data_IF_195286876511
#
_entry.id   IF_195286876511
#
_cell.length_a   1.000
_cell.length_b   1.000
_cell.length_c   1.000
_cell.angle_alpha   90.00
_cell.angle_beta   90.00
_cell.angle_gamma   90.00
#
_symmetry.space_group_name_H-M   'P 1'
#
loop_
_entity.id
_entity.type
_entity.pdbx_description
1 polymer ?
#
# COMPACT_ATOMS: atom_id res chain seq x y z
N UNK A 1 -27.13 -24.70 8.61
CA UNK A 1 -27.24 -26.63 8.63
C UNK A 1 -26.33 -26.71 9.48
N UNK A 2 -26.41 -28.39 10.39
CA UNK A 2 -25.66 -28.34 10.87
C UNK A 2 -26.02 -30.24 11.04
N UNK A 3 -25.71 -31.17 11.22
CA UNK A 3 -26.56 -32.35 11.58
C UNK A 3 -26.65 -32.78 13.00
N UNK A 4 -25.57 -32.11 13.96
CA UNK A 4 -26.09 -31.59 15.30
C UNK A 4 -26.10 -30.53 15.67
N UNK A 5 -27.07 -30.56 16.73
CA UNK A 5 -27.18 -29.08 17.60
C UNK A 5 -27.65 -29.27 19.06
N UNK A 6 -27.04 -28.81 19.88
CA UNK A 6 -26.95 -29.00 21.51
C UNK A 6 -27.47 -28.14 22.01
N UNK A 7 -28.47 -27.51 22.73
CA UNK A 7 -28.54 -26.61 23.47
C UNK A 7 -28.36 -26.29 25.15
N UNK A 8 -27.96 -25.77 25.26
CA UNK A 8 -27.96 -25.57 26.92
C UNK A 8 -28.33 -24.33 27.54
N UNK A 9 -29.56 -24.63 28.01
CA UNK A 9 -30.66 -23.49 28.22
C UNK A 9 -29.79 -22.36 29.81
N UNK A 10 -28.96 -23.36 30.25
CA UNK A 10 -28.18 -22.96 31.98
C UNK A 10 -27.45 -21.98 31.35
N UNK A 11 -26.86 -22.50 30.60
CA UNK A 11 -25.75 -21.56 29.61
C UNK A 11 -25.69 -20.09 28.88
N UNK A 12 -26.93 -20.52 28.20
CA UNK A 12 -27.46 -19.81 26.78
C UNK A 12 -27.24 -20.08 25.78
N UNK A 13 -26.08 -21.26 25.53
CA UNK A 13 -25.36 -21.79 24.64
C UNK A 13 -26.24 -23.01 23.43
N UNK A 14 -25.74 -22.53 22.19
CA UNK A 14 -25.82 -23.69 21.41
C UNK A 14 -24.65 -23.98 20.74
N UNK A 15 -24.41 -25.27 20.93
CA UNK A 15 -23.04 -25.82 20.04
C UNK A 15 -23.26 -27.10 18.82
N UNK A 16 -22.95 -27.04 18.05
CA UNK A 16 -22.74 -28.17 16.91
C UNK A 16 -21.05 -28.26 16.50
N UNK A 17 -21.41 -29.48 17.08
CA UNK A 17 -19.92 -30.00 17.20
C UNK A 17 -19.47 -30.69 15.57
N UNK A 18 -20.10 -30.49 14.88
CA UNK A 18 -19.70 -30.62 13.22
C UNK A 18 -19.70 -29.65 12.68
N UNK A 19 -19.26 -29.97 11.80
CA UNK A 19 -19.02 -28.50 10.34
C UNK A 19 -20.74 -28.46 9.97
N UNK A 20 -20.53 -26.59 10.10
CA UNK A 20 -21.89 -26.17 10.67
C UNK A 20 -21.78 -25.42 9.52
N UNK A 21 -22.78 -24.83 8.55
CA UNK A 21 -22.84 -23.22 7.75
C UNK A 21 -23.77 -22.65 8.43
N UNK A 22 -23.69 -21.35 8.86
CA UNK A 22 -23.73 -20.51 9.00
C UNK A 22 -24.92 -19.56 7.50
N UNK A 23 -25.72 -18.84 7.65
CA UNK A 23 -26.40 -18.32 6.68
C UNK A 23 -27.08 -17.23 6.74
N UNK A 24 -26.68 -15.65 6.09
CA UNK A 24 -27.22 -14.80 6.58
C UNK A 24 -27.10 -13.34 5.52
N UNK A 25 -28.24 -13.37 5.13
CA UNK A 25 -28.22 -12.16 4.22
C UNK A 25 -27.20 -11.82 3.25
N UNK A 26 -26.89 -12.59 2.07
CA UNK A 26 -25.59 -12.67 1.35
C UNK A 26 -24.62 -12.83 2.29
N UNK A 27 -24.31 -13.11 3.46
CA UNK A 27 -22.76 -14.11 4.17
C UNK A 27 -22.98 -15.52 4.07
N UNK A 28 -22.11 -16.21 4.23
CA UNK A 28 -21.77 -17.72 4.59
C UNK A 28 -21.00 -17.51 5.11
N UNK A 29 -20.70 -18.59 6.39
CA UNK A 29 -20.08 -18.67 7.29
C UNK A 29 -20.05 -19.60 7.68
N UNK A 30 -18.88 -20.50 7.69
CA UNK A 30 -18.66 -22.20 7.54
C UNK A 30 -17.64 -22.47 8.93
N UNK A 31 -18.07 -23.63 9.49
CA UNK A 31 -16.83 -23.63 10.87
C UNK A 31 -17.33 -25.30 11.65
N UNK A 32 -15.65 -25.68 12.28
CA UNK A 32 -16.21 -27.28 12.63
C UNK A 32 -14.93 -27.00 14.35
N UNK A 33 -15.81 -26.97 15.16
CA UNK A 33 -16.93 -27.15 15.74
C UNK A 33 -17.73 -25.34 15.57
N UNK A 34 -18.94 -24.81 15.85
CA UNK A 34 -19.53 -23.72 16.14
C UNK A 34 -20.22 -23.63 17.30
N UNK A 35 -19.82 -22.51 17.95
CA UNK A 35 -21.03 -22.13 19.12
C UNK A 35 -21.02 -21.14 19.22
N UNK A 36 -22.42 -20.40 19.70
CA UNK A 36 -23.24 -19.66 19.55
C UNK A 36 -23.82 -19.44 21.10
N UNK A 37 -23.20 -18.25 21.43
CA UNK A 37 -23.76 -17.80 22.67
C UNK A 37 -24.75 -16.70 22.70
N UNK A 38 -25.96 -17.31 23.07
CA UNK A 38 -27.29 -16.74 22.64
C UNK A 38 -27.21 -14.93 23.51
N UNK A 39 -26.97 -15.01 24.89
CA UNK A 39 -26.77 -14.01 25.96
C UNK A 39 -25.68 -12.90 25.42
N UNK A 40 -25.04 -13.26 24.69
CA UNK A 40 -23.83 -12.05 24.19
C UNK A 40 -23.61 -11.83 22.88
N UNK A 41 -24.90 -12.49 22.15
CA UNK A 41 -24.78 -12.38 20.48
C UNK A 41 -23.50 -12.62 19.95
N UNK A 42 -23.06 -13.94 20.51
CA UNK A 42 -21.54 -13.91 19.84
C UNK A 42 -21.69 -15.84 19.09
N UNK A 43 -21.23 -15.54 17.88
CA UNK A 43 -21.01 -16.74 17.35
C UNK A 43 -19.39 -17.18 16.99
N UNK A 44 -19.23 -18.14 16.97
CA UNK A 44 -17.64 -18.69 17.32
C UNK A 44 -17.58 -20.03 16.14
N UNK A 45 -16.32 -19.81 15.08
CA UNK A 45 -16.30 -20.74 13.91
C UNK A 45 -15.15 -21.02 14.14
N UNK A 46 -14.53 -22.08 14.53
CA UNK A 46 -13.18 -22.83 15.27
C UNK A 46 -12.92 -23.65 13.99
N UNK A 47 -11.71 -24.36 13.57
CA UNK A 47 -11.19 -24.95 12.85
C UNK A 47 -11.35 -24.71 11.20
N UNK A 48 -10.89 -24.11 10.85
CA UNK A 48 -11.12 -23.71 9.54
C UNK A 48 -12.12 -23.00 9.31
N UNK A 49 -12.06 -21.93 9.59
CA UNK A 49 -13.47 -20.44 9.58
C UNK A 49 -13.49 -20.07 8.13
N UNK A 50 -14.18 -20.43 7.26
CA UNK A 50 -14.39 -19.53 6.24
C UNK A 50 -15.72 -18.76 5.97
N UNK A 51 -15.42 -17.66 5.90
CA UNK A 51 -16.66 -16.36 5.42
C UNK A 51 -16.17 -15.92 3.96
N UNK A 52 -17.44 -16.17 3.74
CA UNK A 52 -18.11 -15.48 2.45
C UNK A 52 -19.07 -14.20 2.05
N UNK A 53 -18.76 -13.25 1.80
CA UNK A 53 -19.74 -12.18 0.99
C UNK A 53 -20.12 -12.40 0.07
N UNK A 54 -21.36 -12.90 -0.44
CA UNK A 54 -21.79 -12.62 -2.00
C UNK A 54 -21.53 -11.20 -2.42
N UNK A 55 -21.21 -11.47 -3.51
CA UNK A 55 -20.98 -10.15 -4.76
C UNK A 55 -22.12 -10.56 -5.63
N UNK A 56 -22.27 -9.21 -6.94
CA UNK A 56 -23.19 -8.79 -7.89
C UNK A 56 -22.60 -8.54 -9.04
N UNK A 57 -23.46 -7.58 -10.22
CA UNK A 57 -22.97 -7.33 -10.87
C UNK A 57 -22.47 -5.82 -10.58
N UNK A 58 -22.05 -5.28 -9.90
CA UNK A 58 -22.20 -4.00 -8.98
C UNK A 58 -21.07 -4.27 -8.01
N UNK A 59 -21.09 -5.24 -6.65
CA UNK A 59 -20.42 -5.55 -5.82
C UNK A 59 -19.27 -6.54 -5.81
N UNK A 60 -17.96 -6.48 -5.43
CA UNK A 60 -17.42 -7.29 -5.66
C UNK A 60 -17.49 -8.78 -4.39
N UNK A 61 -17.26 -9.90 -4.79
CA UNK A 61 -17.41 -10.90 -3.59
C UNK A 61 -16.13 -10.53 -2.85
N UNK A 62 -16.14 -11.15 -1.42
CA UNK A 62 -15.25 -11.58 -0.78
C UNK A 62 -15.28 -12.45 -0.11
N UNK A 63 -14.13 -13.29 0.10
CA UNK A 63 -13.70 -15.07 0.82
C UNK A 63 -12.46 -14.20 2.10
N UNK A 64 -12.76 -14.79 3.33
CA UNK A 64 -12.34 -14.68 4.53
C UNK A 64 -11.88 -15.99 4.79
N UNK A 65 -10.37 -16.76 4.88
CA UNK A 65 -10.07 -18.24 5.85
C UNK A 65 -9.43 -17.33 6.74
N UNK A 66 -9.45 -18.30 7.84
CA UNK A 66 -8.70 -18.44 9.36
C UNK A 66 -8.84 -19.48 9.87
N UNK A 67 -8.01 -19.69 10.85
CA UNK A 67 -8.36 -20.63 11.73
C UNK A 67 -9.83 -20.83 13.04
N UNK A 68 -9.96 -19.53 13.63
CA UNK A 68 -10.71 -19.22 14.12
C UNK A 68 -11.48 -17.78 13.87
N UNK A 69 -13.07 -17.59 13.74
CA UNK A 69 -13.51 -16.52 13.51
C UNK A 69 -14.84 -16.46 14.39
N UNK A 70 -14.51 -15.17 15.20
CA UNK A 70 -16.00 -14.54 16.30
C UNK A 70 -16.73 -13.50 15.87
N UNK A 71 -18.09 -13.66 15.24
CA UNK A 71 -18.72 -12.90 15.13
C UNK A 71 -19.58 -12.21 16.08
N UNK A 72 -19.08 -10.30 16.63
CA UNK A 72 -19.85 -10.03 17.27
C UNK A 72 -21.08 -9.41 16.96
N UNK A 73 -21.79 -9.91 17.08
CA UNK A 73 -23.52 -9.63 16.01
C UNK A 73 -23.88 -8.29 16.69
N UNK A 74 -24.06 -8.40 17.90
CA UNK A 74 -24.55 -6.38 18.27
C UNK A 74 -23.68 -5.34 18.22
N UNK A 75 -22.09 -5.75 18.01
CA UNK A 75 -21.24 -4.86 17.84
C UNK A 75 -21.01 -5.01 16.71
N UNK A 76 -21.51 -5.41 15.06
CA UNK A 76 -21.18 -5.47 14.32
C UNK A 76 -19.78 -5.28 13.48
N UNK A 77 -19.02 -6.43 14.21
CA UNK A 77 -17.65 -6.74 13.76
C UNK A 77 -17.76 -8.27 13.68
N UNK A 78 -16.74 -8.71 13.21
CA UNK A 78 -16.10 -10.08 13.25
C UNK A 78 -14.45 -10.54 13.35
N UNK A 79 -13.92 -11.03 14.25
CA UNK A 79 -12.94 -11.04 14.00
C UNK A 79 -12.15 -12.68 13.68
N UNK A 80 -10.72 -12.54 13.23
CA UNK A 80 -10.19 -13.80 12.75
C UNK A 80 -8.97 -13.54 13.21
N UNK A 81 -8.39 -15.23 13.61
CA UNK A 81 -7.41 -15.76 14.63
C UNK A 81 -6.40 -16.47 13.83
N UNK A 82 -5.44 -16.46 13.96
CA UNK A 82 -4.35 -18.25 13.60
C UNK A 82 -4.15 -17.86 12.41
N UNK A 83 -4.11 -16.52 11.89
CA UNK A 83 -3.53 -16.83 10.34
C UNK A 83 -5.01 -16.28 9.72
N UNK A 84 -4.97 -15.03 8.99
CA UNK A 84 -6.45 -14.80 8.01
C UNK A 84 -5.48 -14.52 6.65
N UNK A 85 -6.37 -15.21 5.75
CA UNK A 85 -6.25 -14.88 3.87
C UNK A 85 -7.53 -14.36 3.60
N UNK A 86 -7.73 -12.89 2.88
CA UNK A 86 -8.46 -12.82 2.02
C UNK A 86 -8.35 -12.26 0.77
N UNK A 87 -9.66 -12.97 0.05
CA UNK A 87 -9.76 -12.44 -1.76
C UNK A 87 -10.79 -11.65 -1.79
N UNK A 88 -10.23 -10.82 -2.72
CA UNK A 88 -11.53 -9.99 -3.05
C UNK A 88 -11.81 -10.05 -4.79
N UNK A 89 -11.29 -11.03 -5.28
CA UNK A 89 -11.15 -11.37 -6.27
C UNK A 89 -9.92 -10.94 -7.36
N UNK A 90 -9.90 -9.91 -7.43
CA UNK A 90 -8.66 -9.09 -7.73
C UNK A 90 -7.08 -9.41 -7.08
N UNK A 91 -7.31 -9.04 -5.27
CA UNK A 91 -6.13 -9.49 -4.48
C UNK A 91 -6.44 -10.08 -3.79
N UNK A 92 -5.29 -10.56 -3.07
CA UNK A 92 -4.68 -11.07 -1.68
C UNK A 92 -4.68 -10.61 -0.80
N UNK A 93 -5.25 -10.49 0.18
CA UNK A 93 -5.02 -9.92 1.84
C UNK A 93 -4.59 -10.90 2.80
N UNK A 94 -3.58 -10.74 3.56
CA UNK A 94 -2.77 -11.72 4.48
C UNK A 94 -2.48 -11.40 6.25
N UNK A 95 -2.63 -11.06 6.74
CA UNK A 95 -2.47 -11.08 8.29
C UNK A 95 -2.30 -12.29 9.29
N UNK A 96 -1.44 -11.97 10.63
CA UNK A 96 -1.87 -12.89 11.86
C UNK A 96 -3.37 -13.18 12.51
N UNK A 97 -3.72 -11.44 12.53
CA UNK A 97 -5.08 -11.31 12.81
C UNK A 97 -6.03 -10.33 12.05
N UNK A 98 -7.19 -10.43 11.61
CA UNK A 98 -7.85 -9.54 11.24
C UNK A 98 -9.24 -9.16 11.99
N UNK A 99 -9.29 -7.95 11.73
CA UNK A 99 -10.83 -7.55 12.13
C UNK A 99 -11.68 -6.74 11.17
N UNK A 100 -12.68 -7.47 10.62
CA UNK A 100 -13.79 -6.59 9.88
C UNK A 100 -14.98 -6.16 10.51
N UNK A 101 -15.07 -4.83 9.72
CA UNK A 101 -16.09 -4.13 10.09
C UNK A 101 -17.37 -4.04 9.25
N UNK A 102 -18.58 -4.48 9.92
CA UNK A 102 -19.46 -4.15 8.91
C UNK A 102 -20.85 -2.68 9.05
N UNK A 103 -21.33 -2.41 8.07
CA UNK A 103 -22.06 -1.74 8.10
C UNK A 103 -23.56 -2.25 8.84
N UNK A 104 -24.48 -1.53 9.21
CA UNK A 104 -26.03 -1.62 9.36
C UNK A 104 -26.47 -3.19 8.90
N UNK A 105 -26.58 -2.89 7.18
CA UNK A 105 -27.11 -4.30 6.58
C UNK A 105 -26.78 -5.62 6.97
N UNK A 106 -24.83 -5.48 7.81
CA UNK A 106 -23.79 -6.71 7.61
C UNK A 106 -23.48 -7.79 6.45
N UNK A 107 -23.95 -6.44 5.61
CA UNK A 107 -23.05 -6.79 4.39
C UNK A 107 -22.11 -6.10 3.20
N UNK A 108 -22.23 -5.32 3.94
CA UNK A 108 -21.17 -3.64 3.37
C UNK A 108 -20.09 -4.10 4.47
N UNK A 109 -19.13 -4.96 3.99
CA UNK A 109 -17.53 -4.37 4.31
C UNK A 109 -17.02 -3.13 4.36
N UNK A 110 -17.12 -2.29 5.48
CA UNK A 110 -16.55 -0.88 5.62
C UNK A 110 -15.09 -0.83 5.18
N UNK A 111 -14.49 -1.95 6.40
CA UNK A 111 -13.57 -1.50 6.87
C UNK A 111 -12.86 -3.21 7.04
N UNK A 112 -11.45 -3.02 6.74
CA UNK A 112 -10.90 -4.39 7.19
C UNK A 112 -9.87 -3.53 8.31
N UNK A 113 -9.38 -4.06 9.25
CA UNK A 113 -8.00 -3.67 10.22
C UNK A 113 -6.64 -5.13 10.24
N UNK A 114 -5.72 -4.89 9.40
CA UNK A 114 -4.49 -6.04 9.18
C UNK A 114 -3.71 -6.17 10.19
N UNK A 115 -3.23 -6.95 11.35
CA UNK A 115 -2.10 -6.77 12.35
C UNK A 115 -1.41 -7.98 12.29
N UNK A 116 0.08 -7.65 12.39
CA UNK A 116 0.69 -8.31 12.50
C UNK A 116 1.35 -8.56 10.67
N UNK A 117 2.26 -8.45 10.29
CA UNK A 117 2.87 -9.55 9.28
C UNK A 117 1.31 -9.10 7.92
N UNK A 118 0.66 -8.04 8.01
CA UNK A 118 0.13 -7.79 7.38
C UNK A 118 0.87 -6.62 5.51
N UNK A 119 -0.08 -7.78 4.59
CA UNK A 119 0.58 -7.73 3.28
C UNK A 119 -1.12 -7.78 2.11
N UNK A 120 -0.67 -6.79 1.23
CA UNK A 120 -1.36 -7.18 -0.03
C UNK A 120 -0.80 -7.40 -1.22
N UNK A 121 -1.32 -8.41 -1.84
CA UNK A 121 -0.64 -8.64 -3.03
C UNK A 121 -2.02 -8.51 -4.36
N UNK A 122 -1.32 -8.37 -5.51
CA UNK A 122 -1.71 -8.86 -6.54
C UNK A 122 -1.03 -9.63 -7.46
N UNK A 123 -1.55 -10.49 -7.79
CA UNK A 123 -0.40 -12.36 -8.36
C UNK A 123 -0.33 -11.82 -9.83
N UNK A 124 -0.91 -11.04 -10.88
CA UNK A 124 -0.43 -10.93 -12.09
C UNK A 124 -1.16 -9.37 -12.50
N UNK A 125 -0.18 -8.55 -11.61
CA UNK A 125 -0.32 -6.46 -11.98
C UNK A 125 0.00 -6.25 -13.52
N UNK A 126 -0.76 -5.89 -14.23
CA UNK A 126 -0.37 -4.59 -14.84
C UNK A 126 1.14 -3.96 -14.76
N UNK A 127 1.86 -3.67 -15.90
CA UNK A 127 2.95 -2.64 -15.60
C UNK A 127 2.82 -1.74 -15.15
N UNK A 128 3.26 -1.12 -13.77
CA UNK A 128 3.33 0.10 -12.87
C UNK A 128 2.10 0.26 -12.08
N UNK A 129 0.84 -1.22 -12.01
CA UNK A 129 0.05 -1.26 -10.73
C UNK A 129 1.01 -1.83 -9.74
N UNK A 130 -0.13 -1.26 -8.61
CA UNK A 130 0.40 -2.26 -7.97
C UNK A 130 0.63 -3.83 -7.64
N UNK A 131 2.01 -4.11 -7.19
CA UNK A 131 2.24 -5.58 -6.83
C UNK A 131 2.14 -5.89 -5.40
N UNK A 132 2.82 -4.96 -4.42
CA UNK A 132 2.62 -5.37 -3.33
C UNK A 132 2.81 -4.59 -2.19
N UNK A 133 1.89 -4.54 -1.17
CA UNK A 133 2.37 -3.69 0.23
C UNK A 133 2.62 -4.24 1.52
N UNK A 134 3.76 -3.83 2.28
CA UNK A 134 3.56 -4.79 3.49
C UNK A 134 3.81 -3.86 4.66
N UNK A 135 3.51 -3.86 5.88
CA UNK A 135 3.64 -3.33 7.01
C UNK A 135 3.27 -4.12 8.17
N UNK A 136 3.60 -4.13 9.24
CA UNK A 136 3.13 -4.26 10.48
C UNK A 136 2.19 -4.34 10.44
N UNK A 137 0.77 -3.36 10.70
CA UNK A 137 -0.21 -3.27 10.58
C UNK A 137 -0.76 -2.40 9.37
N UNK A 138 -2.28 -2.87 8.96
CA UNK A 138 -2.89 -1.60 7.93
C UNK A 138 -4.36 -1.62 8.25
N UNK A 139 -4.74 -0.42 8.49
CA UNK A 139 -6.49 -0.23 8.14
C UNK A 139 -6.90 -0.02 6.51
N UNK A 140 -7.80 -0.78 6.39
CA UNK A 140 -8.41 -0.84 5.16
C UNK A 140 -9.48 -0.25 4.85
N UNK A 141 -9.80 0.98 4.15
CA UNK A 141 -11.24 1.18 3.59
C UNK A 141 -11.88 0.84 2.59
N UNK A 142 -12.71 -0.07 2.42
CA UNK A 142 -13.60 -0.35 0.85
C UNK A 142 -14.94 1.22 0.42
N UNK A 143 -15.31 0.88 -0.66
CA UNK A 143 -16.27 1.56 -1.48
C UNK A 143 -17.64 1.08 -0.69
N UNK A 144 -18.34 1.70 0.02
CA UNK A 144 -19.90 0.87 0.49
C UNK A 144 -20.46 0.23 -0.78
N UNK A 145 -20.90 0.29 -1.78
CA UNK A 145 -21.58 0.24 -2.89
C UNK A 145 -20.56 -1.34 -3.46
N UNK A 146 -19.76 -1.09 -4.38
CA UNK A 146 -18.44 -1.47 -4.77
C UNK A 146 -17.79 -3.22 -4.55
N UNK A 147 -17.64 -2.55 -2.92
CA UNK A 147 -17.00 -3.44 -2.12
C UNK A 147 -15.20 -2.88 -2.42
N UNK A 148 -14.82 -2.21 -3.51
CA UNK A 148 -13.56 -1.89 -3.90
C UNK A 148 -12.97 -1.04 -2.64
N UNK A 149 -11.60 -1.97 -2.89
CA UNK A 149 -10.58 -0.73 -1.74
C UNK A 149 -10.28 0.39 -2.15
N UNK A 150 -10.63 1.54 -1.55
CA UNK A 150 -10.73 2.68 -2.09
C UNK A 150 -8.82 3.11 -1.17
N UNK A 151 -8.65 2.70 0.43
CA UNK A 151 -7.66 3.40 0.78
C UNK A 151 -7.23 1.89 1.36
N UNK A 152 -5.33 2.39 1.72
CA UNK A 152 -4.66 1.81 3.01
C UNK A 152 -4.11 2.54 3.79
N UNK A 153 -4.21 2.48 5.13
CA UNK A 153 -2.82 3.27 5.98
C UNK A 153 -2.26 2.49 6.61
N UNK A 154 -1.37 2.64 6.15
CA UNK A 154 0.11 1.37 6.47
C UNK A 154 0.94 1.80 8.07
N UNK A 155 1.49 0.84 8.52
CA UNK A 155 2.33 1.57 9.53
C UNK A 155 3.31 0.48 10.11
N UNK A 156 4.59 0.95 10.62
CA UNK A 156 5.32 -0.03 11.04
C UNK A 156 6.23 -1.06 9.87
N UNK A 157 6.87 -0.16 9.43
CA UNK A 157 7.94 -0.49 8.80
C UNK A 157 7.29 -0.68 7.06
N UNK A 158 6.87 0.11 6.64
CA UNK A 158 5.84 -0.08 5.62
C UNK A 158 6.50 -0.22 3.89
N UNK A 159 5.90 -0.77 2.85
CA UNK A 159 6.71 -1.77 2.07
C UNK A 159 5.37 -1.12 0.74
N UNK A 160 5.70 -0.27 -0.05
CA UNK A 160 5.19 -0.79 -1.42
C UNK A 160 5.87 -1.05 -2.93
N UNK A 161 5.86 -1.61 -3.52
CA UNK A 161 6.15 -2.53 -4.60
C UNK A 161 5.16 -2.27 -5.84
N UNK A 162 5.58 -1.68 -7.08
CA UNK A 162 4.96 -1.56 -7.82
C UNK A 162 5.53 -2.55 -9.26
N UNK A 163 4.71 -2.42 -9.94
CA UNK A 163 4.89 -3.61 -11.27
C UNK A 163 5.84 -3.01 -11.90
N UNK A 164 7.01 -3.93 -12.30
CA UNK A 164 7.90 -3.44 -13.34
C UNK A 164 7.17 -3.63 -14.77
N UNK A 165 8.18 -3.27 -15.81
CA UNK A 165 8.19 -3.65 -17.07
C UNK A 165 8.33 -5.28 -17.75
N UNK A 166 7.70 -6.31 -18.08
CA UNK A 166 8.49 -7.53 -18.47
C UNK A 166 9.12 -7.85 -17.31
N UNK A 167 10.46 -8.32 -17.09
CA UNK A 167 11.33 -9.17 -16.10
C UNK A 167 11.88 -7.49 -15.35
N UNK A 168 11.86 -6.67 -15.66
CA UNK A 168 12.56 -5.96 -15.11
C UNK A 168 11.68 -5.35 -13.51
N UNK A 169 12.85 -5.27 -12.33
CA UNK A 169 11.85 -4.57 -11.47
C UNK A 169 11.22 -3.65 -11.43
N UNK A 170 10.10 -3.41 -10.68
CA UNK A 170 9.55 -2.17 -10.48
C UNK A 170 10.16 -0.90 -9.39
N UNK A 171 9.07 0.13 -9.07
CA UNK A 171 9.35 0.76 -8.11
C UNK A 171 9.18 0.40 -6.93
N UNK A 172 10.39 0.81 -6.07
CA UNK A 172 9.89 0.56 -4.71
C UNK A 172 10.07 1.86 -3.64
N UNK A 173 8.54 2.08 -2.32
CA UNK A 173 8.73 3.03 -1.54
C UNK A 173 8.74 2.28 -0.24
N UNK A 174 9.24 2.93 0.54
CA UNK A 174 9.80 2.30 1.90
C UNK A 174 9.56 3.96 2.77
N UNK A 175 8.71 3.18 3.99
CA UNK A 175 8.96 4.76 5.20
C UNK A 175 8.28 4.41 6.24
N UNK A 176 8.07 4.74 7.12
CA UNK A 176 7.53 4.10 9.22
C UNK A 176 6.07 4.07 8.59
N UNK A 177 5.26 5.40 8.03
CA UNK A 177 3.66 5.03 7.57
C UNK A 177 3.77 5.57 6.25
N UNK A 178 2.57 4.96 5.73
CA UNK A 178 1.97 5.29 4.35
C UNK A 178 0.41 5.70 4.66
N UNK A 179 0.34 6.40 3.77
CA UNK A 179 -1.45 6.36 3.13
C UNK A 179 -1.53 6.31 1.69
N UNK A 180 -1.97 5.05 1.23
CA UNK A 180 -2.55 4.69 -0.12
C UNK A 180 -3.79 4.78 -0.55
N UNK A 181 -3.93 5.86 -1.39
CA UNK A 181 -5.32 5.90 -2.16
C UNK A 181 -5.20 4.94 -3.33
N UNK A 182 -6.20 4.45 -3.60
CA UNK A 182 -6.38 3.31 -4.77
C UNK A 182 -7.15 3.72 -5.72
N UNK A 183 -7.48 3.29 -7.31
CA UNK A 183 -8.03 3.82 -8.10
C UNK A 183 -9.64 3.51 -7.99
N UNK A 184 -10.18 3.70 -8.41
CA UNK A 184 -11.79 3.57 -8.66
C UNK A 184 -11.81 1.77 -8.87
N UNK A 185 -11.34 0.95 -9.50
CA UNK A 185 -10.94 -0.41 -9.59
C UNK A 185 -10.37 -0.96 -8.66
N UNK A 186 -9.33 -0.44 -7.72
CA UNK A 186 -9.07 -1.43 -6.88
C UNK A 186 -7.83 -1.53 -6.82
N UNK A 187 -7.31 -1.70 -7.98
CA UNK A 187 -5.74 -1.97 -9.04
C UNK A 187 -4.70 -1.64 -8.81
N UNK A 188 -4.94 0.01 -9.15
CA UNK A 188 -3.75 1.11 -9.10
C UNK A 188 -3.53 1.83 -8.55
N UNK A 189 -2.67 2.13 -7.98
CA UNK A 189 -2.33 3.40 -6.43
C UNK A 189 -2.12 4.99 -7.45
N UNK A 190 -3.43 5.59 -6.68
CA UNK A 190 -3.62 6.78 -7.02
C UNK A 190 -2.93 7.88 -6.72
N UNK A 191 -2.71 8.01 -5.38
CA UNK A 191 -2.20 8.60 -4.64
C UNK A 191 -1.21 7.86 -3.33
N UNK A 192 0.12 7.96 -2.95
CA UNK A 192 0.65 7.90 -1.58
C UNK A 192 1.11 9.35 -1.10
N UNK A 193 0.44 9.26 0.15
CA UNK A 193 1.31 9.97 1.38
C UNK A 193 2.51 8.83 2.31
N UNK A 194 3.78 9.59 2.20
CA UNK A 194 4.86 8.47 3.19
C UNK A 194 5.56 9.62 4.07
N UNK A 195 5.59 9.26 5.36
CA UNK A 195 6.31 9.91 6.67
C UNK A 195 7.34 9.10 7.22
N UNK A 196 8.16 9.61 8.00
CA UNK A 196 8.97 9.02 8.96
C UNK A 196 10.20 8.15 8.05
N UNK A 197 11.05 8.69 7.31
CA UNK A 197 11.94 8.30 6.64
C UNK A 197 11.68 7.80 5.42
N UNK A 198 11.71 8.32 4.30
CA UNK A 198 11.03 7.89 3.06
C UNK A 198 12.22 7.40 2.52
N UNK A 199 11.86 6.34 1.58
CA UNK A 199 13.42 5.77 0.49
C UNK A 199 12.15 5.79 -1.07
N UNK A 200 12.11 6.15 -1.53
CA UNK A 200 12.07 5.70 -3.37
C UNK A 200 13.10 5.21 -4.07
N UNK A 201 13.14 3.84 -4.58
CA UNK A 201 13.51 3.14 -5.41
C UNK A 201 13.38 3.15 -6.37
N UNK A 202 13.77 3.77 -7.84
CA UNK A 202 13.46 3.39 -8.85
C UNK A 202 13.97 2.60 -9.48
N UNK A 203 13.08 1.75 -10.58
CA UNK A 203 13.59 0.59 -11.42
C UNK A 203 15.02 1.21 -12.14
N UNK A 204 16.14 0.09 -12.24
CA UNK A 204 17.03 0.25 -12.64
C UNK A 204 17.16 0.57 -14.79
N UNK A 205 17.65 1.50 -14.66
CA UNK A 205 17.32 2.27 -16.08
C UNK A 205 17.93 1.52 -17.25
N UNK A 206 17.61 1.42 -18.34
CA UNK A 206 17.96 0.49 -19.38
C UNK A 206 19.25 0.86 -19.63
N UNK A 207 20.26 1.90 -19.26
CA UNK A 207 21.46 2.03 -19.44
C UNK A 207 22.49 1.49 -18.09
N UNK A 208 21.49 1.24 -17.01
CA UNK A 208 22.41 0.05 -15.76
C UNK A 208 22.15 1.52 -14.54
N UNK A 209 21.37 2.43 -14.65
CA UNK A 209 21.81 3.28 -13.59
C UNK A 209 20.92 3.32 -12.36
N UNK A 210 21.14 3.26 -11.25
CA UNK A 210 20.37 2.88 -10.23
C UNK A 210 20.40 4.05 -9.60
N UNK A 211 18.90 4.61 -9.15
CA UNK A 211 18.33 5.91 -8.82
C UNK A 211 17.44 5.84 -7.43
N UNK A 212 17.87 6.35 -6.57
CA UNK A 212 17.58 6.50 -5.06
C UNK A 212 17.01 7.78 -4.43
N UNK A 213 15.64 8.09 -4.20
CA UNK A 213 15.35 9.28 -3.27
C UNK A 213 15.16 9.03 -2.05
N UNK A 214 15.97 9.68 -1.05
CA UNK A 214 15.47 9.95 0.93
C UNK A 214 14.76 11.44 0.58
N UNK A 215 13.95 11.04 2.16
CA UNK A 215 13.16 12.48 2.77
C UNK A 215 12.80 12.34 3.75
N UNK A 216 12.59 13.10 4.54
CA UNK A 216 11.52 12.58 5.43
C UNK A 216 9.86 12.83 5.23
N UNK A 217 9.38 13.10 4.01
CA UNK A 217 8.50 13.32 3.59
C UNK A 217 8.26 12.92 1.97
N UNK A 218 7.22 11.96 1.42
CA UNK A 218 6.76 12.20 0.12
C UNK A 218 5.32 12.21 -0.09
N UNK A 219 4.82 13.04 -1.03
CA UNK A 219 3.74 13.22 -1.66
C UNK A 219 3.79 12.61 -3.18
N UNK A 220 2.98 11.70 -3.53
CA UNK A 220 3.03 11.47 -4.88
C UNK A 220 1.58 11.34 -5.73
N UNK A 221 1.39 11.21 -6.71
CA UNK A 221 0.07 11.60 -7.14
C UNK A 221 -0.25 11.24 -8.51
N UNK A 222 -1.37 11.04 -9.07
CA UNK A 222 -1.74 10.51 -10.38
C UNK A 222 -2.90 10.49 -10.69
N UNK A 223 -3.26 9.91 -11.98
CA UNK A 223 -4.75 9.80 -12.48
C UNK A 223 -5.20 8.31 -12.65
N UNK A 224 -6.17 7.95 -12.74
CA UNK A 224 -6.72 6.97 -13.13
C UNK A 224 -5.93 5.78 -14.57
N UNK A 225 -5.66 6.97 -15.23
CA UNK A 225 -5.51 6.83 -16.88
C UNK A 225 -3.59 7.01 -16.70
N UNK A 226 -2.63 7.23 -15.78
CA UNK A 226 -1.49 7.30 -16.13
C UNK A 226 -0.72 6.80 -14.84
N UNK A 227 -1.15 6.36 -14.09
CA UNK A 227 -1.15 5.99 -12.37
C UNK A 227 -0.53 7.13 -11.67
N UNK A 228 0.55 6.79 -10.67
CA UNK A 228 1.51 8.20 -10.30
C UNK A 228 1.94 8.58 -11.18
N UNK A 229 2.51 9.83 -11.21
CA UNK A 229 3.29 10.90 -12.49
C UNK A 229 3.60 11.75 -12.06
N UNK A 230 3.35 12.16 -10.60
CA UNK A 230 4.71 13.34 -10.31
C UNK A 230 4.88 12.94 -8.72
N UNK A 231 5.83 13.54 -8.37
CA UNK A 231 6.29 13.22 -6.70
C UNK A 231 7.21 14.54 -6.05
N UNK A 232 6.32 14.92 -4.87
CA UNK A 232 7.03 15.78 -3.99
C UNK A 232 7.56 15.32 -2.54
N UNK A 233 8.91 15.55 -2.33
CA UNK A 233 9.57 15.03 -1.32
C UNK A 233 10.30 16.30 -0.62
N UNK A 234 10.22 16.16 0.43
CA UNK A 234 10.28 17.32 1.57
C UNK A 234 11.29 17.09 2.60
N UNK A 235 12.22 17.82 3.38
CA UNK A 235 13.41 17.68 4.38
C UNK A 235 14.10 16.42 4.01
N UNK A 236 15.08 17.24 4.06
CA UNK A 236 16.37 16.05 4.21
C UNK A 236 16.77 15.43 2.81
N UNK A 237 16.35 16.23 1.69
CA UNK A 237 16.27 15.47 0.40
C UNK A 237 17.48 15.10 0.05
N UNK A 238 17.78 13.65 -0.53
CA UNK A 238 19.04 13.02 -0.90
C UNK A 238 18.75 12.49 -2.13
N UNK A 239 18.92 12.78 -3.59
CA UNK A 239 18.74 12.02 -4.71
C UNK A 239 20.11 11.47 -4.58
N UNK A 240 20.48 9.95 -4.99
CA UNK A 240 21.72 9.46 -5.45
C UNK A 240 21.14 8.69 -6.57
N UNK A 241 22.17 8.60 -8.03
CA UNK A 241 22.32 8.44 -9.28
C UNK A 241 23.67 7.64 -9.44
N UNK A 242 23.57 5.91 -9.71
CA UNK A 242 25.00 5.49 -9.37
C UNK A 242 24.51 4.60 -10.90
N UNK A 243 26.21 4.19 -11.80
CA UNK A 243 26.20 3.74 -13.01
C UNK A 243 27.39 3.29 -12.89
N UNK A 244 27.75 1.71 -13.60
CA UNK A 244 29.12 1.15 -13.35
C UNK A 244 29.65 1.99 -14.83
N UNK A 245 31.07 2.29 -15.41
CA UNK A 245 31.34 2.53 -16.30
C UNK A 245 31.22 1.29 -17.37
N UNK A 246 30.62 1.64 -18.67
CA UNK A 246 30.37 0.44 -19.68
C UNK A 246 31.22 0.90 -20.75
N UNK A 247 30.84 -0.26 -21.76
CA UNK A 247 31.90 0.23 -22.87
C UNK A 247 31.31 1.55 -23.88
N UNK A 248 30.47 1.83 -23.82
CA UNK A 248 29.54 3.05 -24.08
C UNK A 248 29.90 4.57 -23.06
N UNK A 249 30.17 4.21 -21.95
CA UNK A 249 29.72 5.23 -21.23
C UNK A 249 31.06 5.24 -19.97
N UNK A 250 31.11 6.53 -19.21
CA UNK A 250 31.75 6.79 -18.19
C UNK A 250 30.73 6.48 -17.09
N UNK A 251 31.50 5.94 -16.02
CA UNK A 251 31.07 5.63 -14.45
C UNK A 251 30.13 7.05 -14.33
N UNK A 252 29.17 6.91 -12.92
CA UNK A 252 28.74 8.18 -12.73
C UNK A 252 28.52 7.81 -11.49
N UNK A 253 28.47 8.86 -10.27
CA UNK A 253 28.66 8.61 -9.37
C UNK A 253 27.82 10.50 -8.90
N UNK A 254 26.46 10.13 -8.36
CA UNK A 254 25.63 11.72 -8.54
C UNK A 254 25.05 11.46 -7.09
N UNK A 255 25.47 12.78 -6.28
CA UNK A 255 24.49 13.17 -5.22
C UNK A 255 24.46 14.51 -5.14
N UNK A 256 22.30 14.89 -4.85
CA UNK A 256 22.12 16.24 -4.58
C UNK A 256 20.98 16.06 -3.56
N UNK A 257 21.01 16.80 -2.57
CA UNK A 257 20.77 16.93 -1.27
C UNK A 257 20.18 18.55 -1.35
N UNK A 258 18.72 18.55 -0.68
CA UNK A 258 18.07 19.68 -0.85
C UNK A 258 17.26 19.85 0.20
N UNK A 259 16.76 20.89 0.60
CA UNK A 259 15.33 20.66 1.70
C UNK A 259 13.93 20.73 0.77
N UNK A 260 13.73 20.61 -0.55
CA UNK A 260 12.31 19.85 -1.29
C UNK A 260 13.22 19.40 -2.73
N UNK A 261 12.36 18.03 -3.12
CA UNK A 261 12.21 18.02 -4.73
C UNK A 261 11.04 17.56 -5.67
N UNK A 262 10.79 18.16 -6.05
CA UNK A 262 9.29 18.37 -7.25
C UNK A 262 10.03 17.73 -8.52
N UNK A 263 9.63 16.29 -8.47
CA UNK A 263 9.79 15.79 -9.95
C UNK A 263 8.35 15.19 -10.94
N UNK A 264 8.68 15.41 -12.39
CA UNK A 264 8.29 14.69 -12.97
C UNK A 264 8.10 12.98 -13.05
N UNK A 265 7.96 12.25 -13.10
CA UNK A 265 8.07 10.72 -13.32
C UNK A 265 7.39 10.01 -14.37
N UNK A 266 7.58 9.01 -15.45
CA UNK A 266 6.57 8.42 -15.68
C UNK A 266 5.78 7.25 -15.18
N UNK A 267 4.71 7.15 -16.06
CA UNK A 267 3.86 6.29 -15.15
C UNK A 267 4.19 5.19 -14.46
N UNK A 268 3.66 4.67 -13.53
CA UNK A 268 4.03 3.87 -12.56
C UNK A 268 5.15 3.88 -11.68
N UNK A 269 5.89 4.73 -11.79
CA UNK A 269 7.41 5.54 -11.22
C UNK A 269 8.32 4.51 -11.94
N UNK A 270 7.98 4.53 -13.13
CA UNK A 270 9.08 3.76 -14.40
C UNK A 270 10.30 4.85 -14.39
N UNK A 271 10.31 5.67 -14.23
CA UNK A 271 11.88 6.69 -14.17
C UNK A 271 11.41 8.20 -13.68
N UNK A 272 12.46 8.79 -13.36
CA UNK A 272 12.39 10.16 -13.21
C UNK A 272 12.26 10.81 -14.99
N UNK A 273 11.45 11.92 -15.23
CA UNK A 273 11.64 13.07 -16.31
C UNK A 273 12.42 14.25 -15.94
N UNK A 274 12.05 14.94 -15.21
CA UNK A 274 12.86 16.18 -14.85
C UNK A 274 12.80 16.34 -13.12
N UNK A 275 13.85 16.55 -12.39
CA UNK A 275 13.66 16.62 -10.97
C UNK A 275 14.45 17.93 -10.72
N UNK A 276 13.71 18.99 -10.14
CA UNK A 276 13.59 20.39 -9.08
C UNK A 276 13.97 20.45 -8.05
N UNK A 277 15.16 20.17 -7.53
CA UNK A 277 15.97 20.36 -6.37
C UNK A 277 16.17 22.06 -5.69
N UNK A 278 15.09 22.36 -4.44
CA UNK A 278 14.88 23.81 -4.09
C UNK A 278 15.42 23.81 -2.85
N UNK A 279 16.17 24.82 -2.11
CA UNK A 279 16.65 25.15 -1.02
C UNK A 279 17.68 24.71 -0.67
N UNK A 280 18.86 25.30 -0.22
CA UNK A 280 20.19 24.64 0.44
C UNK A 280 20.83 23.91 -0.43
N UNK A 281 20.30 23.73 -1.53
CA UNK A 281 20.77 22.73 -2.85
C UNK A 281 22.66 22.78 -2.98
N UNK A 282 23.03 21.26 -2.87
CA UNK A 282 24.63 20.92 -2.96
C UNK A 282 24.78 20.00 -3.93
N UNK A 283 25.58 19.72 -4.60
CA UNK A 283 25.24 18.93 -5.68
C UNK A 283 27.13 18.37 -5.82
N UNK A 284 27.00 17.41 -5.82
CA UNK A 284 28.21 16.43 -5.88
C UNK A 284 28.23 15.47 -7.24
N UNK A 285 29.18 15.37 -7.94
CA UNK A 285 29.23 14.20 -9.25
C UNK A 285 31.15 14.04 -8.96
N UNK A 286 31.33 12.88 -8.89
CA UNK A 286 32.71 12.82 -8.69
C UNK A 286 33.60 13.69 -8.00
N UNK A 287 34.57 14.09 -7.91
CA UNK A 287 35.51 15.19 -7.79
C UNK A 287 34.74 16.86 -7.93
N UNK A 288 34.08 17.10 -8.23
CA UNK A 288 32.77 18.16 -8.43
C UNK A 288 31.93 18.02 -7.35
N UNK A 289 31.80 19.58 -7.16
CA UNK A 289 30.69 20.39 -6.08
C UNK A 289 30.53 21.17 -6.29
N UNK A 290 28.82 21.50 -6.04
CA UNK A 290 28.41 23.10 -6.26
C UNK A 290 27.05 23.31 -4.92
N UNK A 291 27.22 24.45 -5.12
CA UNK A 291 26.16 25.00 -4.36
C UNK A 291 24.82 26.08 -4.98
N UNK A 292 23.60 26.17 -4.89
CA UNK A 292 22.53 26.55 -5.23
C UNK A 292 21.64 27.13 -4.60
N UNK A 293 20.57 27.77 -4.81
CA UNK A 293 19.80 27.55 -4.17
C UNK A 293 18.45 26.67 -5.22
N UNK A 294 18.55 26.69 -6.46
CA UNK A 294 17.58 25.56 -7.18
C UNK A 294 18.94 24.80 -8.44
N UNK A 295 18.00 23.70 -8.42
CA UNK A 295 19.15 22.86 -9.51
C UNK A 295 17.96 22.24 -10.02
N UNK A 296 18.00 22.68 -11.37
CA UNK A 296 17.00 21.40 -12.18
C UNK A 296 17.38 20.58 -13.06
N UNK A 297 17.33 19.23 -13.07
CA UNK A 297 17.98 18.10 -13.30
C UNK A 297 17.20 17.42 -14.74
N UNK A 298 17.22 18.03 -16.05
CA UNK A 298 16.82 16.76 -17.45
C UNK A 298 17.53 15.26 -17.04
N UNK A 299 16.87 14.76 -16.36
CA UNK A 299 16.96 13.01 -16.31
C UNK A 299 17.85 12.40 -17.55
N UNK A 300 16.71 12.58 -18.46
CA UNK A 300 16.18 12.24 -20.02
C UNK A 300 17.55 12.90 -20.99
N UNK A 301 17.94 14.23 -20.37
CA UNK A 301 18.93 14.70 -21.30
C UNK A 301 20.23 14.66 -20.48
N UNK A 302 20.19 13.79 -19.72
CA UNK A 302 21.39 14.22 -18.65
C UNK A 302 21.89 15.59 -18.09
N UNK A 303 21.37 16.64 -18.00
CA UNK A 303 21.86 17.69 -18.45
C UNK A 303 21.20 19.08 -16.48
N UNK A 304 22.24 19.20 -15.90
CA UNK A 304 21.99 19.96 -15.19
C UNK A 304 22.23 21.44 -15.27
N UNK A 305 21.47 22.02 -14.50
CA UNK A 305 21.06 23.49 -14.65
C UNK A 305 21.57 24.25 -13.19
N UNK A 306 22.19 24.94 -12.82
CA UNK A 306 22.17 25.81 -11.36
C UNK A 306 21.96 26.89 -11.15
N UNK A 307 21.10 27.30 -10.43
CA UNK A 307 20.41 28.36 -10.37
C UNK A 307 20.85 29.28 -8.55
N UNK A 308 21.55 30.52 -9.22
CA UNK A 308 21.25 31.24 -7.54
C UNK A 308 21.25 32.14 -7.39
N UNK A 309 20.01 32.71 -7.02
CA UNK A 309 19.39 34.35 -6.89
C UNK A 309 20.26 34.72 -6.42
N UNK A 310 20.46 35.21 -7.66
CA UNK A 310 21.84 36.29 -7.31
C UNK A 310 21.74 37.16 -6.17
N UNK A 311 23.08 37.88 -5.70
CA UNK A 311 23.06 38.85 -4.94
C UNK A 311 22.57 40.22 -5.55
N UNK A 312 21.90 40.48 -5.61
CA UNK A 312 21.35 41.50 -6.42
C UNK A 312 20.44 42.58 -5.60
N UNK A 313 20.98 43.07 -4.25
CA UNK A 313 19.99 43.16 -2.72
C UNK A 313 21.27 43.73 -1.52
N UNK A 314 22.58 43.54 -1.82
CA UNK A 314 23.44 44.08 -0.53
C UNK A 314 24.15 44.72 -1.07
N UNK A 315 23.48 46.34 -0.63
CA UNK A 315 24.11 47.70 -0.60
C UNK A 315 25.63 46.84 -0.13
N UNK A 316 26.91 47.67 -0.34
CA UNK A 316 27.70 47.62 1.09
C UNK A 316 27.57 48.19 2.55
N UNK A 317 27.86 47.53 3.33
CA UNK A 317 27.87 47.82 4.32
C UNK A 317 29.26 48.00 4.99
#
# INVERSE_FOLDING_TARGET
ETDTAIYSRQDGTVSMPGATTLRRMGMTAVGHPVTVDTNRSLATLDGEAHVSLAGDDGRASLDIWSNLAVLAHDDGYMNFDGGTRVSTGTQFLEADHTTAHFGADETALERLELHEHARIYIPTPAPGALREMLARDMTLAFEDTTRVLEQAILSGDTVIELAGVETATGAQIRAGTMKVTMSADGTDVAAVEAHDGVVLALPDSADGASQEIRATGLVSQGTPETGLNNVQFTEAVEYREQRAATAAGRAVSRVIRADRLEAGVKPGLSGLLTAQFLGNVRFEEDSRTATADEVVYDVIGGIITLNTVGEAGRGPT
#
